data_IF_814351077427
#
_entry.id   IF_814351077427
#
_cell.length_a   1.000
_cell.length_b   1.000
_cell.length_c   1.000
_cell.angle_alpha   90.00
_cell.angle_beta   90.00
_cell.angle_gamma   90.00
#
_symmetry.space_group_name_H-M   'P 1'
#
loop_
_entity.id
_entity.type
_entity.pdbx_description
1 polymer ?
#
# COMPACT_ATOMS: atom_id res chain seq x y z
N UNK A 1 -33.62 -2.35 11.95
CA UNK A 1 -32.28 -1.41 11.21
C UNK A 1 -31.62 -1.71 10.36
N UNK A 2 -31.49 -1.73 9.30
CA UNK A 2 -30.67 -1.79 8.13
C UNK A 2 -28.87 -1.33 8.87
N UNK A 3 -27.99 -2.54 9.29
CA UNK A 3 -26.80 -2.32 9.15
C UNK A 3 -26.00 -2.04 7.73
N UNK A 4 -25.79 -0.57 8.05
CA UNK A 4 -25.34 -0.12 6.36
C UNK A 4 -23.78 -0.66 6.68
N UNK A 5 -23.39 -1.36 5.62
CA UNK A 5 -21.93 -1.94 5.30
C UNK A 5 -21.01 -0.84 4.89
N UNK A 6 -20.18 -1.21 6.00
CA UNK A 6 -19.15 0.02 5.84
C UNK A 6 -18.13 -1.14 4.59
N UNK A 7 -18.43 0.57 3.50
CA UNK A 7 -17.52 0.27 2.47
C UNK A 7 -16.09 1.47 2.72
N UNK A 8 -14.80 0.56 2.37
CA UNK A 8 -13.64 1.35 2.41
C UNK A 8 -12.37 0.96 1.64
N UNK A 9 -11.12 1.70 1.47
CA UNK A 9 -10.38 1.16 0.07
C UNK A 9 -9.01 1.23 1.33
N UNK A 10 -8.23 -0.01 0.94
CA UNK A 10 -7.05 -0.18 1.65
C UNK A 10 -6.10 -0.28 0.41
N UNK A 11 -4.89 0.52 1.14
CA UNK A 11 -3.76 1.07 0.50
C UNK A 11 -3.19 -0.28 0.01
N UNK A 12 -1.64 -0.52 -0.58
CA UNK A 12 -0.84 -1.58 -0.72
C UNK A 12 -0.49 -2.37 0.63
N UNK A 13 -0.23 -1.34 1.56
CA UNK A 13 0.58 -2.38 2.60
C UNK A 13 -0.62 -3.04 3.07
N UNK A 14 -1.57 -2.69 3.22
CA UNK A 14 -2.86 -3.66 4.00
C UNK A 14 -3.33 -4.84 3.18
N UNK A 15 -3.44 -4.66 1.56
CA UNK A 15 -3.41 -5.98 1.13
C UNK A 15 -2.20 -6.90 1.02
N UNK A 16 -1.05 -6.32 1.04
CA UNK A 16 0.03 -7.01 1.12
C UNK A 16 -0.46 -8.15 2.29
N UNK A 17 -0.14 -7.63 3.53
CA UNK A 17 -0.35 -7.64 4.90
C UNK A 17 -1.66 -8.49 5.28
N UNK A 18 -2.87 -8.33 4.64
CA UNK A 18 -4.37 -9.26 4.75
C UNK A 18 -4.07 -10.38 5.50
N UNK A 19 -3.42 -11.13 5.10
CA UNK A 19 -3.45 -12.71 5.70
C UNK A 19 -2.48 -12.83 7.09
N UNK A 20 -2.10 -11.76 7.59
CA UNK A 20 -1.57 -11.61 8.89
C UNK A 20 -1.89 -10.81 9.94
N UNK A 21 -3.17 -10.07 9.25
CA UNK A 21 -3.77 -8.97 10.46
C UNK A 21 -4.19 -10.15 11.24
N UNK A 22 -4.03 -9.35 12.77
CA UNK A 22 -4.65 -9.84 13.98
C UNK A 22 -5.98 -10.19 14.22
N UNK A 23 -6.87 -9.00 13.72
CA UNK A 23 -7.86 -9.03 13.48
C UNK A 23 -8.67 -8.36 12.37
N UNK A 24 -9.45 -9.53 11.99
CA UNK A 24 -10.31 -8.69 11.01
C UNK A 24 -11.25 -7.75 11.32
N UNK A 25 -12.02 -7.62 12.31
CA UNK A 25 -12.59 -6.56 12.56
C UNK A 25 -12.30 -4.88 12.21
N UNK A 26 -11.19 -4.70 12.19
CA UNK A 26 -10.45 -3.47 11.62
C UNK A 26 -10.78 -3.36 10.14
N UNK A 27 -10.97 -3.72 9.68
CA UNK A 27 -11.45 -3.82 8.25
C UNK A 27 -12.86 -3.55 8.10
N UNK A 28 -13.35 -2.67 6.39
CA UNK A 28 -14.37 -2.60 6.58
C UNK A 28 -15.14 -3.71 6.05
N UNK A 29 -16.35 -3.80 5.97
CA UNK A 29 -17.38 -4.89 5.68
C UNK A 29 -17.56 -5.24 4.31
N UNK A 30 -17.32 -4.06 3.54
CA UNK A 30 -16.92 -4.21 2.08
C UNK A 30 -15.49 -3.60 1.72
N UNK A 31 -14.67 -4.61 1.15
CA UNK A 31 -13.08 -4.02 1.04
C UNK A 31 -12.91 -3.75 -0.41
N UNK A 32 -12.67 -2.64 -0.89
CA UNK A 32 -12.10 -2.33 -2.54
C UNK A 32 -10.71 -2.02 -2.55
N UNK A 33 -10.03 -2.04 -3.63
CA UNK A 33 -8.50 -1.36 -3.82
C UNK A 33 -8.78 -0.28 -5.11
N UNK A 34 -7.71 0.67 -5.28
CA UNK A 34 -7.66 1.57 -6.35
C UNK A 34 -6.85 0.64 -7.46
N UNK A 35 -7.11 1.16 -8.70
CA UNK A 35 -6.34 0.84 -9.47
C UNK A 35 -4.60 1.16 -9.56
N UNK A 36 -4.56 2.13 -8.78
CA UNK A 36 -2.73 2.65 -8.02
C UNK A 36 -2.22 0.73 -7.51
N UNK A 37 -3.80 0.77 -6.67
CA UNK A 37 -3.03 -0.60 -5.51
C UNK A 37 -2.75 -1.74 -7.06
N UNK A 38 -3.37 -1.75 -7.65
CA UNK A 38 -3.46 -3.11 -8.58
C UNK A 38 -2.31 -3.07 -9.37
N UNK A 39 -2.12 -1.72 -9.88
CA UNK A 39 -0.76 -1.27 -10.44
C UNK A 39 0.32 -1.03 -9.79
N UNK A 40 0.70 -1.20 -8.77
CA UNK A 40 1.69 -1.63 -7.97
C UNK A 40 2.03 -3.10 -7.58
N UNK A 41 0.70 -3.79 -7.13
CA UNK A 41 0.90 -5.40 -7.35
C UNK A 41 1.47 -5.88 -8.39
N UNK A 42 1.04 -5.68 -9.39
CA UNK A 42 1.09 -5.94 -11.06
C UNK A 42 2.89 -5.88 -11.49
N UNK A 43 3.30 -4.91 -10.38
CA UNK A 43 4.54 -4.83 -10.71
C UNK A 43 5.48 -6.51 -10.20
N UNK A 44 4.90 -6.65 -8.71
CA UNK A 44 5.51 -7.07 -7.89
C UNK A 44 6.31 -8.55 -8.48
N UNK A 45 5.58 -9.31 -9.40
CA UNK A 45 6.10 -10.25 -10.23
C UNK A 45 7.57 -10.00 -11.16
N UNK A 46 7.25 -8.67 -12.04
CA UNK A 46 8.40 -8.45 -12.52
C UNK A 46 9.16 -8.20 -11.76
N UNK A 47 9.70 -8.15 -10.93
CA UNK A 47 10.87 -7.59 -10.52
C UNK A 47 11.57 -8.66 -9.00
N UNK A 48 11.24 -9.52 -8.97
CA UNK A 48 11.06 -10.56 -8.35
C UNK A 48 12.47 -11.07 -8.46
N UNK A 49 13.44 -11.42 -7.22
CA UNK A 49 14.46 -11.79 -7.52
C UNK A 49 14.75 -13.40 -7.91
N UNK A 50 14.00 -14.54 -7.49
CA UNK A 50 13.74 -15.86 -8.18
C UNK A 50 12.72 -16.22 -8.21
N UNK A 51 12.46 -17.22 -9.23
CA UNK A 51 11.16 -18.08 -8.98
C UNK A 51 10.09 -18.21 -7.98
N UNK A 52 10.56 -18.46 -7.12
CA UNK A 52 9.50 -18.77 -5.30
C UNK A 52 8.99 -17.54 -5.19
N UNK A 53 10.01 -16.46 -5.52
CA UNK A 53 9.15 -15.18 -4.85
C UNK A 53 8.24 -14.36 -6.55
N UNK A 54 8.51 -15.17 -7.40
CA UNK A 54 7.55 -14.64 -8.71
C UNK A 54 6.51 -15.27 -8.59
N UNK A 55 6.64 -16.43 -8.29
CA UNK A 55 5.22 -17.29 -8.01
C UNK A 55 4.53 -16.68 -6.74
N UNK A 56 4.73 -16.54 -5.48
CA UNK A 56 4.21 -15.68 -4.76
C UNK A 56 3.72 -14.00 -5.25
N UNK A 57 4.10 -13.23 -5.47
CA UNK A 57 3.65 -12.23 -5.61
C UNK A 57 2.87 -12.27 -7.20
N UNK A 58 2.60 -13.62 -7.96
CA UNK A 58 1.90 -13.83 -9.05
C UNK A 58 0.19 -14.50 -8.41
N UNK A 59 0.82 -15.00 -7.19
CA UNK A 59 -0.52 -15.66 -6.40
C UNK A 59 -1.04 -14.47 -5.93
N UNK A 60 -0.24 -13.71 -5.44
CA UNK A 60 -1.17 -12.60 -4.74
C UNK A 60 -1.77 -11.60 -5.40
N UNK A 61 -1.52 -10.84 -6.60
CA UNK A 61 -1.97 -10.07 -7.41
C UNK A 61 -3.09 -10.67 -7.75
N UNK A 62 -3.22 -12.21 -8.05
CA UNK A 62 -4.85 -12.46 -8.56
C UNK A 62 -5.42 -13.26 -7.42
N UNK A 63 -4.83 -13.38 -6.77
CA UNK A 63 -5.69 -13.07 -5.42
C UNK A 63 -6.68 -11.72 -5.32
N UNK A 64 -5.56 -10.29 -5.04
CA UNK A 64 -6.49 -9.33 -5.06
C UNK A 64 -7.39 -9.01 -6.16
N UNK A 65 -7.17 -9.43 -7.34
CA UNK A 65 -7.90 -9.51 -8.16
C UNK A 65 -9.72 -9.94 -8.13
N UNK A 66 -9.40 -11.30 -7.42
CA UNK A 66 -10.69 -11.98 -7.54
C UNK A 66 -11.35 -11.46 -5.84
N UNK A 67 -10.69 -11.10 -5.27
CA UNK A 67 -11.42 -10.89 -3.76
C UNK A 67 -11.62 -9.33 -3.81
N UNK A 68 -10.91 -8.11 -4.64
CA UNK A 68 -11.89 -7.21 -4.33
C UNK A 68 -12.37 -6.13 -5.98
N UNK A 69 -13.03 -5.54 -5.58
CA UNK A 69 -13.75 -4.28 -6.86
C UNK A 69 -12.72 -3.30 -7.24
N UNK A 70 -12.52 -2.96 -8.58
CA UNK A 70 -11.03 -2.05 -8.14
C UNK A 70 -11.66 -1.33 -8.79
N UNK A 71 -11.36 0.05 -8.31
CA UNK A 71 -11.50 1.57 -8.19
C UNK A 71 -11.07 2.47 -9.25
N UNK A 72 -11.54 3.02 -10.24
CA UNK A 72 -10.61 3.54 -11.28
C UNK A 72 -10.23 4.59 -11.16
N UNK A 73 -9.07 5.26 -11.48
CA UNK A 73 -8.47 6.54 -11.44
C UNK A 73 -9.00 7.45 -12.50
N UNK A 74 -9.70 8.05 -12.08
CA UNK A 74 -10.60 8.78 -12.94
C UNK A 74 -10.33 10.41 -12.79
N UNK A 75 -10.89 11.06 -13.67
CA UNK A 75 -10.74 13.03 -13.37
C UNK A 75 -11.13 13.58 -12.31
N UNK A 76 -12.14 12.82 -11.45
CA UNK A 76 -12.45 13.50 -10.18
C UNK A 76 -11.25 13.35 -9.28
N UNK A 77 -10.43 11.43 -9.79
CA UNK A 77 -9.82 11.36 -8.89
C UNK A 77 -8.14 12.33 -9.39
N UNK A 78 -8.01 12.55 -10.37
CA UNK A 78 -6.87 13.64 -11.16
C UNK A 78 -7.11 14.93 -10.24
N UNK A 79 -8.16 15.29 -10.07
CA UNK A 79 -9.04 16.31 -9.51
C UNK A 79 -8.36 16.24 -7.98
N UNK A 80 -8.67 15.77 -7.39
CA UNK A 80 -8.13 15.43 -6.05
C UNK A 80 -6.52 15.24 -5.49
N UNK A 81 -5.82 14.50 -6.60
CA UNK A 81 -4.87 14.15 -6.60
C UNK A 81 -3.97 15.72 -6.54
N UNK A 82 -3.96 16.72 -7.16
CA UNK A 82 -3.90 18.37 -7.42
C UNK A 82 -3.48 18.55 -5.73
N UNK A 83 -5.23 18.50 -5.34
CA UNK A 83 -5.55 19.00 -3.51
C UNK A 83 -4.21 18.50 -2.69
N UNK A 84 -4.27 16.97 -2.73
CA UNK A 84 -2.98 16.27 -2.21
C UNK A 84 -1.95 16.36 -2.22
N UNK A 85 -1.50 16.63 -3.93
CA UNK A 85 0.15 17.07 -3.78
C UNK A 85 0.46 18.38 -3.09
N UNK A 86 -0.54 19.37 -3.40
CA UNK A 86 -0.58 20.41 -2.56
C UNK A 86 -0.18 20.70 -1.53
N UNK A 87 -1.02 19.79 -0.66
CA UNK A 87 -1.24 19.66 0.62
C UNK A 87 0.28 19.32 1.36
N UNK A 88 1.03 18.15 0.51
CA UNK A 88 1.99 17.75 0.64
C UNK A 88 2.98 18.85 0.59
N UNK A 89 3.17 19.02 -0.31
CA UNK A 89 4.18 20.25 -0.30
C UNK A 89 4.35 21.37 0.47
N UNK A 90 3.15 21.38 1.06
CA UNK A 90 2.75 22.48 2.01
C UNK A 90 2.98 21.72 3.53
N UNK A 91 3.38 21.27 3.70
CA UNK A 91 3.82 20.06 4.90
C UNK A 91 5.30 19.72 4.69
N UNK A 92 6.29 20.38 3.50
CA UNK A 92 7.30 20.09 3.30
C UNK A 92 7.90 18.70 2.91
N UNK A 93 6.56 17.57 2.29
CA UNK A 93 7.16 16.39 2.29
C UNK A 93 7.23 16.63 0.28
N UNK A 94 8.13 15.38 -0.10
CA UNK A 94 8.45 15.45 -1.47
C UNK A 94 7.38 14.46 -2.33
N UNK A 95 6.33 14.93 -3.29
CA UNK A 95 5.37 14.61 -3.65
C UNK A 95 6.06 13.27 -4.24
N UNK A 96 6.87 12.96 -5.14
CA UNK A 96 7.80 12.79 -6.37
C UNK A 96 7.82 11.25 -5.38
N UNK A 97 8.19 11.29 -4.11
CA UNK A 97 8.66 9.88 -3.36
C UNK A 97 7.89 8.88 -2.85
N UNK A 98 6.66 9.93 -2.66
CA UNK A 98 5.52 9.17 -1.76
C UNK A 98 4.10 9.42 -2.98
N UNK A 99 4.29 9.58 -4.43
CA UNK A 99 3.40 9.25 -5.37
C UNK A 99 2.40 8.16 -5.45
N UNK A 100 2.50 7.34 -5.37
CA UNK A 100 1.23 6.39 -5.00
C UNK A 100 0.28 6.51 -3.94
N UNK A 101 1.42 6.85 -2.49
CA UNK A 101 0.28 7.07 -1.68
C UNK A 101 -0.73 8.27 -1.61
N UNK A 102 -0.15 9.24 -2.36
CA UNK A 102 -0.94 10.71 -3.11
C UNK A 102 -1.94 10.13 -3.92
N UNK A 103 -1.85 9.43 -4.86
CA UNK A 103 -2.81 8.86 -6.22
C UNK A 103 -3.76 7.68 -4.76
N UNK A 104 -3.33 6.91 -4.09
CA UNK A 104 -4.53 6.11 -3.42
C UNK A 104 -5.27 7.10 -2.34
N UNK A 105 -4.38 7.85 -2.01
CA UNK A 105 -5.53 8.62 -1.08
C UNK A 105 -6.30 9.48 -1.90
N UNK A 106 -6.02 10.06 -3.31
CA UNK A 106 -7.13 11.15 -3.74
C UNK A 106 -7.61 9.83 -4.59
N UNK A 107 -7.87 8.66 -4.79
CA UNK A 107 -9.00 7.77 -5.37
C UNK A 107 -9.77 7.50 -4.07
N UNK A 108 -9.29 7.56 -2.60
CA UNK A 108 -9.91 7.37 -1.65
C UNK A 108 -10.89 8.61 -1.55
N UNK A 109 -10.47 9.84 -1.54
CA UNK A 109 -11.17 11.40 -1.39
C UNK A 109 -11.79 11.30 -2.50
N UNK A 110 -11.79 10.94 -3.91
CA UNK A 110 -12.78 10.90 -5.18
C UNK A 110 -13.88 9.67 -4.63
N UNK A 111 -13.48 9.09 -4.30
CA UNK A 111 -14.95 7.84 -4.28
C UNK A 111 -15.74 8.19 -2.88
N UNK A 112 -15.10 9.03 -2.23
CA UNK A 112 -16.01 9.21 -0.65
C UNK A 112 -15.73 7.82 0.11
N UNK A 113 -14.80 7.32 0.31
CA UNK A 113 -14.50 6.61 1.05
C UNK A 113 -13.39 6.39 1.87
N UNK A 114 -13.52 5.75 3.11
CA UNK A 114 -12.35 5.69 4.05
C UNK A 114 -11.11 4.91 3.32
N UNK A 115 -10.02 5.57 3.81
CA UNK A 115 -9.05 4.45 3.44
C UNK A 115 -8.24 3.86 4.73
N UNK A 116 -7.77 2.74 4.50
CA UNK A 116 -7.65 1.42 5.19
C UNK A 116 -6.05 1.07 5.25
N UNK A 117 -5.50 1.46 6.61
CA UNK A 117 -3.78 1.45 6.35
C UNK A 117 -3.25 0.94 7.69
N UNK A 118 -2.08 0.25 7.42
CA UNK A 118 -1.48 -0.18 8.20
C UNK A 118 0.08 0.88 8.52
N UNK A 119 0.05 1.62 7.34
CA UNK A 119 1.13 2.33 7.45
C UNK A 119 0.36 4.20 7.50
N UNK A 120 -0.50 4.52 8.94
CA UNK A 120 -0.88 5.84 8.56
C UNK A 120 -0.11 7.02 8.80
N UNK A 121 1.14 6.88 8.74
CA UNK A 121 2.02 8.29 8.77
C UNK A 121 2.42 8.57 7.62
N UNK A 122 2.33 7.56 6.04
CA UNK A 122 2.11 7.84 5.13
C UNK A 122 1.33 9.20 4.08
N UNK A 123 0.10 8.80 5.13
CA UNK A 123 -1.01 9.21 4.86
C UNK A 123 -1.51 10.68 5.70
N UNK A 124 -0.52 10.98 7.04
CA UNK A 124 -0.70 11.68 7.77
C UNK A 124 -1.33 13.40 7.32
N UNK A 125 -1.74 14.38 7.20
CA UNK A 125 -1.72 15.65 7.13
C UNK A 125 -2.56 15.97 5.60
N UNK A 126 -3.14 14.78 4.85
CA UNK A 126 -3.29 14.95 3.76
C UNK A 126 -5.27 15.20 4.07
N UNK A 127 -5.64 16.99 3.93
CA UNK A 127 -7.07 16.99 3.97
C UNK A 127 -8.10 16.28 3.24
N UNK A 128 -9.52 16.52 4.05
CA UNK A 128 -10.32 15.47 3.59
C UNK A 128 -10.41 14.13 3.42
N UNK A 129 -9.20 13.18 3.57
CA UNK A 129 -9.20 11.97 3.99
C UNK A 129 -9.54 11.23 4.70
N UNK A 130 -10.40 10.44 5.37
CA UNK A 130 -10.60 10.36 6.51
C UNK A 130 -9.65 8.25 6.13
N UNK A 131 -8.98 8.74 7.48
CA UNK A 131 -8.11 7.75 7.41
C UNK A 131 -8.59 6.23 8.49
N UNK A 132 -8.27 5.79 8.21
CA UNK A 132 -8.47 4.19 9.16
C UNK A 132 -7.53 3.49 9.31
N UNK A 133 -6.71 3.51 10.83
CA UNK A 133 -5.09 2.93 11.03
C UNK A 133 -5.42 1.29 11.47
N UNK A 134 -5.09 0.54 10.55
CA UNK A 134 -5.27 -0.95 10.74
C UNK A 134 -3.86 -1.72 11.85
N UNK A 135 -4.34 -2.57 12.70
CA UNK A 135 -2.78 -2.80 13.21
C UNK A 135 -1.96 -3.71 12.69
N UNK A 136 -0.12 -2.80 12.52
CA UNK A 136 0.16 -3.22 11.72
C UNK A 136 1.02 -4.69 12.19
N UNK A 137 0.72 -6.13 11.33
CA UNK A 137 1.25 -7.47 12.54
C UNK A 137 2.74 -7.09 12.66
N UNK A 138 3.06 -7.74 14.00
CA UNK A 138 4.38 -7.84 14.83
C UNK A 138 5.11 -8.64 13.62
N UNK A 139 6.08 -8.19 13.32
CA UNK A 139 6.91 -8.50 12.78
C UNK A 139 7.53 -9.88 12.91
N UNK A 140 6.73 -10.44 12.30
CA UNK A 140 7.87 -11.91 11.80
C UNK A 140 8.50 -11.84 10.74
N UNK A 141 10.04 -12.06 10.89
CA UNK A 141 10.95 -11.52 9.97
C UNK A 141 10.23 -12.44 7.82
N UNK A 142 9.92 -11.58 7.53
CA UNK A 142 9.41 -12.00 6.66
C UNK A 142 10.41 -11.01 5.47
N UNK A 143 11.62 -12.12 5.03
CA UNK A 143 12.72 -11.48 3.65
C UNK A 143 12.09 -11.88 2.61
N UNK A 144 10.97 -10.70 1.99
CA UNK A 144 10.74 -10.79 0.88
C UNK A 144 9.44 -9.56 0.25
N UNK A 145 9.29 -8.57 1.44
CA UNK A 145 8.41 -7.38 0.86
C UNK A 145 9.01 -6.15 1.66
N UNK A 146 9.94 -6.03 0.76
CA UNK A 146 10.37 -4.37 0.93
C UNK A 146 9.81 -3.67 -0.01
N UNK A 147 8.55 -2.71 0.73
CA UNK A 147 7.89 -1.64 0.36
C UNK A 147 8.46 -1.18 -0.92
N UNK A 148 8.03 -1.34 -2.59
CA UNK A 148 8.45 -0.41 -3.29
C UNK A 148 8.80 0.60 -3.41
N UNK A 149 8.65 1.23 -1.87
CA UNK A 149 9.19 2.93 -1.98
C UNK A 149 10.45 3.27 -2.15
N UNK A 150 11.32 2.24 -1.65
CA UNK A 150 13.15 2.53 -1.52
C UNK A 150 13.52 2.63 -3.14
N UNK A 151 13.12 2.11 -4.05
CA UNK A 151 13.75 2.00 -5.32
C UNK A 151 13.99 2.81 -6.41
N UNK A 152 13.35 4.25 -5.93
CA UNK A 152 13.84 5.35 -6.47
C UNK A 152 14.81 6.31 -5.82
N UNK A 153 15.61 5.60 -4.68
CA UNK A 153 16.83 6.86 -4.37
C UNK A 153 17.73 5.96 -3.01
N UNK A 154 18.40 4.85 -3.61
CA UNK A 154 18.85 4.03 -2.71
C UNK A 154 20.17 4.12 -3.82
N UNK A 155 21.28 4.19 -3.52
CA UNK A 155 22.77 3.50 -3.99
C UNK A 155 22.80 2.38 -3.71
N UNK A 156 23.17 1.62 -5.06
CA UNK A 156 23.45 0.14 -5.31
C UNK A 156 23.48 -0.61 -3.84
N UNK A 157 22.98 -1.67 -3.36
CA UNK A 157 23.08 -2.46 -2.05
C UNK A 157 24.43 -2.87 -2.64
N UNK A 158 25.52 -2.76 -1.10
CA UNK A 158 26.74 -3.29 -1.12
C UNK A 158 26.28 -4.56 -0.66
N UNK A 159 27.59 -5.37 -1.00
CA UNK A 159 27.47 -7.11 -0.88
C UNK A 159 27.71 -7.40 0.60
N UNK A 160 26.65 -7.62 1.33
CA UNK A 160 26.92 -8.43 3.06
C UNK A 160 27.94 -9.49 2.36
N UNK A 161 29.52 -9.18 3.02
CA UNK A 161 30.18 -9.78 3.46
C UNK A 161 29.69 -11.09 4.42
N UNK A 162 30.28 -12.14 4.12
CA UNK A 162 29.71 -13.17 5.23
C UNK A 162 31.16 -12.77 6.25
N UNK A 163 30.69 -12.88 7.74
CA UNK A 163 31.43 -12.47 8.66
C UNK A 163 31.90 -14.07 8.76
N UNK A 164 32.97 -14.57 8.83
CA UNK A 164 33.97 -15.61 9.30
C UNK A 164 34.40 -15.31 10.45
N UNK A 165 33.47 -16.22 11.18
CA UNK A 165 33.86 -16.58 12.67
C UNK A 165 34.98 -17.20 12.74
N UNK A 166 36.31 -16.76 13.22
CA UNK A 166 37.48 -16.83 13.79
C UNK A 166 36.93 -17.67 15.11
N UNK A 167 36.79 -18.87 15.64
CA UNK A 167 36.78 -19.47 16.51
C UNK A 167 38.64 -19.55 16.95
N UNK A 168 38.60 -19.30 18.16
CA UNK A 168 39.98 -19.30 19.27
C UNK A 168 39.46 -20.77 20.29
#
# INVERSE_FOLDING_TARGET
>A
VTQTQSRGMLDTSTVILLGQLSDPAELPDESVISAITLAELSVGPHVANDDAERGARQQHLQQAEADFDVLPFDGDCARAFGAVAAALRAAGRKPAARAHDALIAASAIAHGVPLYTCNPADFTGIPRLELRSVTHPKKMNFTGYRCYQEVSNSPAPVPCEPQVEVGN
#
